data_IF_497450109758
#
_entry.id   IF_497450109758
#
_cell.length_a   1.000
_cell.length_b   1.000
_cell.length_c   1.000
_cell.angle_alpha   90.00
_cell.angle_beta   90.00
_cell.angle_gamma   90.00
#
_symmetry.space_group_name_H-M   'P 1'
#
loop_
_entity.id
_entity.type
_entity.pdbx_description
1 polymer ?
#
# COMPACT_ATOMS: atom_id res chain seq x y z
N UNK A 1 1.21 -7.63 11.94
CA UNK A 1 2.23 -7.17 11.02
C UNK A 1 3.03 -8.20 10.33
N UNK A 2 3.76 -7.90 9.41
CA UNK A 2 4.59 -8.89 8.84
C UNK A 2 5.91 -8.77 9.54
N UNK A 3 6.67 -9.92 9.50
CA UNK A 3 8.14 -10.03 9.74
C UNK A 3 8.85 -10.35 8.91
N UNK A 4 10.10 -10.54 8.65
CA UNK A 4 10.99 -11.01 8.15
C UNK A 4 10.43 -12.36 7.38
N UNK A 5 10.24 -13.01 7.98
CA UNK A 5 9.82 -14.29 7.32
C UNK A 5 8.69 -14.54 6.29
N UNK A 6 7.62 -13.69 6.45
CA UNK A 6 7.00 -13.11 4.97
C UNK A 6 7.50 -12.27 4.32
N UNK A 7 8.80 -12.33 3.79
CA UNK A 7 9.00 -11.58 2.43
C UNK A 7 9.10 -12.18 1.49
N UNK A 8 9.21 -13.19 1.32
CA UNK A 8 8.79 -13.98 0.11
C UNK A 8 7.22 -14.33 -0.61
N UNK A 9 7.01 -14.41 0.34
CA UNK A 9 4.93 -14.24 0.42
C UNK A 9 4.94 -12.60 -0.31
N UNK A 10 5.37 -11.79 0.62
CA UNK A 10 5.14 -10.36 0.15
C UNK A 10 5.80 -10.31 -1.33
N UNK A 11 7.05 -10.94 -1.81
CA UNK A 11 7.54 -10.59 -3.09
C UNK A 11 6.68 -11.05 -4.05
N UNK A 12 5.89 -12.47 -3.97
CA UNK A 12 4.92 -12.92 -4.55
C UNK A 12 3.69 -12.32 -4.74
N UNK A 13 2.96 -11.88 -3.96
CA UNK A 13 2.37 -10.59 -3.66
C UNK A 13 2.23 -9.30 -4.80
N UNK A 14 3.31 -8.52 -4.44
CA UNK A 14 3.85 -7.30 -5.07
C UNK A 14 4.08 -7.77 -6.58
N UNK A 15 4.76 -8.61 -7.20
CA UNK A 15 4.68 -9.22 -8.65
C UNK A 15 3.17 -9.27 -9.20
N UNK A 16 2.31 -10.10 -8.60
CA UNK A 16 1.37 -9.79 -8.80
C UNK A 16 0.46 -8.75 -9.13
N UNK A 17 0.56 -7.50 -8.25
CA UNK A 17 0.10 -6.10 -8.26
C UNK A 17 0.82 -5.97 -9.45
N UNK A 18 1.81 -5.64 -9.63
CA UNK A 18 2.59 -4.84 -10.48
C UNK A 18 2.14 -5.65 -11.75
N UNK A 19 1.84 -7.01 -12.15
CA UNK A 19 1.60 -7.67 -13.36
C UNK A 19 0.31 -6.98 -13.75
N UNK A 20 -0.82 -6.47 -12.73
CA UNK A 20 -2.02 -5.90 -12.61
C UNK A 20 -2.20 -4.45 -13.26
N UNK A 21 -0.68 -3.83 -12.78
CA UNK A 21 -1.14 -2.39 -13.29
C UNK A 21 -1.50 -2.05 -14.92
N UNK A 22 -2.15 -1.22 -15.24
CA UNK A 22 -2.66 -0.93 -16.57
C UNK A 22 -2.18 0.04 -17.11
N UNK A 23 -1.35 0.68 -16.47
CA UNK A 23 0.17 1.99 -17.03
C UNK A 23 1.25 1.21 -17.56
N UNK A 24 1.76 1.80 -18.59
CA UNK A 24 3.27 1.32 -18.75
C UNK A 24 4.55 1.39 -17.50
N UNK A 25 4.64 0.43 -16.76
CA UNK A 25 5.60 0.68 -15.68
C UNK A 25 7.15 -0.18 -15.82
N UNK A 26 7.85 0.38 -15.31
CA UNK A 26 9.32 -0.02 -14.96
C UNK A 26 8.91 -1.52 -14.52
N UNK A 27 9.83 -2.58 -15.37
CA UNK A 27 10.38 -3.48 -14.87
C UNK A 27 10.68 -3.70 -13.77
N UNK A 28 10.64 -4.74 -12.66
CA UNK A 28 10.78 -5.20 -11.43
C UNK A 28 12.03 -5.34 -11.41
N UNK A 29 13.12 -4.94 -10.38
CA UNK A 29 14.18 -5.27 -9.84
C UNK A 29 14.32 -5.93 -8.96
N UNK A 30 14.12 -7.57 -8.56
CA UNK A 30 14.21 -8.28 -7.56
C UNK A 30 14.99 -7.93 -6.07
N UNK A 31 16.22 -7.70 -6.21
CA UNK A 31 16.55 -6.55 -5.24
C UNK A 31 16.11 -5.48 -4.32
N UNK A 32 16.01 -4.56 -5.44
CA UNK A 32 15.47 -3.45 -5.30
C UNK A 32 14.01 -3.45 -4.47
N UNK A 33 13.11 -4.68 -4.72
CA UNK A 33 11.62 -5.02 -4.59
C UNK A 33 12.48 -5.78 -2.77
N UNK A 34 12.53 -6.34 -2.83
CA UNK A 34 13.20 -7.09 -1.61
C UNK A 34 13.47 -6.07 -0.56
N UNK A 35 14.47 -5.20 -1.28
CA UNK A 35 14.90 -4.44 -0.09
C UNK A 35 14.05 -3.43 0.60
N UNK A 36 13.24 -3.07 -0.27
CA UNK A 36 12.19 -2.35 -0.03
C UNK A 36 10.91 -2.75 0.87
N UNK A 37 10.94 -4.19 0.58
CA UNK A 37 10.01 -4.86 1.68
C UNK A 37 10.43 -4.74 3.01
N UNK A 38 11.71 -5.58 2.99
CA UNK A 38 12.33 -5.33 4.56
C UNK A 38 12.98 -3.98 5.17
N UNK A 39 13.00 -3.09 4.31
CA UNK A 39 12.92 -1.26 4.76
C UNK A 39 11.78 -0.68 5.23
N UNK A 40 10.39 -1.60 4.84
CA UNK A 40 9.21 -1.64 5.38
C UNK A 40 8.80 -1.90 6.44
N UNK A 41 9.32 -3.75 6.85
CA UNK A 41 9.19 -4.26 8.34
C UNK A 41 10.37 -3.49 8.70
N UNK A 42 11.26 -3.50 8.52
CA UNK A 42 12.16 -2.42 9.94
C UNK A 42 11.65 -1.68 9.88
N UNK A 43 11.45 -0.49 9.68
CA UNK A 43 11.47 0.94 9.39
C UNK A 43 9.77 1.43 9.58
N UNK A 44 8.99 0.96 8.88
CA UNK A 44 7.91 1.15 8.49
C UNK A 44 7.32 0.26 9.61
N UNK A 45 5.52 0.23 8.84
CA UNK A 45 4.26 -0.38 9.11
C UNK A 45 3.93 -1.36 7.80
N UNK A 46 4.17 -2.56 7.61
CA UNK A 46 3.57 -3.44 7.13
C UNK A 46 2.14 -4.65 7.63
N UNK A 47 1.36 -4.40 6.95
CA UNK A 47 0.36 -5.43 7.81
C UNK A 47 0.02 -6.56 6.49
N UNK A 48 -0.68 -7.68 6.95
CA UNK A 48 -1.37 -8.75 6.22
C UNK A 48 -2.33 -8.56 6.22
N UNK A 49 -3.43 -9.28 5.28
CA UNK A 49 -4.53 -9.77 5.23
C UNK A 49 -4.44 -10.98 5.22
N UNK A 50 -4.84 -12.00 6.51
CA UNK A 50 -4.91 -13.96 5.96
C UNK A 50 -5.95 -14.32 5.62
N UNK A 51 -6.54 -15.35 4.88
CA UNK A 51 -7.52 -16.11 4.38
C UNK A 51 -6.97 -17.34 4.80
N UNK A 52 -7.76 -18.52 5.48
CA UNK A 52 -7.31 -19.63 5.67
C UNK A 52 -5.65 -19.68 5.92
N UNK A 53 -4.63 -19.33 6.50
CA UNK A 53 -3.31 -19.24 6.28
C UNK A 53 -2.24 -18.77 5.59
N UNK A 54 -3.40 -18.19 4.14
CA UNK A 54 -2.50 -17.79 3.11
C UNK A 54 -2.59 -16.47 3.00
N UNK A 55 -1.91 -15.60 2.55
CA UNK A 55 -1.86 -13.96 2.50
C UNK A 55 -2.53 -13.60 1.20
N UNK A 56 -3.54 -12.90 1.51
CA UNK A 56 -4.69 -12.50 0.34
C UNK A 56 -4.17 -10.83 0.35
N UNK A 57 -3.92 -10.03 1.05
CA UNK A 57 -3.65 -8.79 0.64
C UNK A 57 -2.65 -8.08 1.38
N UNK A 58 -1.89 -6.83 1.40
CA UNK A 58 -1.10 -6.13 2.55
C UNK A 58 -1.06 -4.42 2.09
N UNK A 59 -0.59 -4.02 2.91
CA UNK A 59 -0.55 -2.43 2.74
C UNK A 59 0.69 -2.28 3.25
N UNK A 60 1.73 -1.88 3.27
CA UNK A 60 3.22 -1.32 3.42
C UNK A 60 3.47 0.04 3.10
N UNK A 61 4.13 0.76 4.26
CA UNK A 61 4.33 2.06 4.63
C UNK A 61 5.57 2.89 5.00
N UNK A 62 6.29 3.77 4.93
CA UNK A 62 6.54 4.49 5.74
C UNK A 62 6.57 6.16 6.23
N UNK A 63 6.99 6.22 7.63
CA UNK A 63 7.01 7.52 8.18
C UNK A 63 8.13 8.88 6.98
N UNK A 64 7.08 9.88 7.07
CA UNK A 64 8.29 10.46 6.39
C UNK A 64 7.88 11.80 6.58
N UNK A 65 8.41 13.38 6.58
CA UNK A 65 8.11 14.46 6.43
C UNK A 65 7.80 15.09 5.27
N UNK A 66 7.10 16.31 4.57
CA UNK A 66 7.27 17.19 3.93
C UNK A 66 8.18 17.58 3.71
N UNK A 67 8.98 18.19 2.37
CA UNK A 67 10.31 18.54 1.77
C UNK A 67 10.36 20.02 2.77
N UNK A 68 9.06 20.74 2.65
CA UNK A 68 9.11 21.84 3.67
C UNK A 68 8.65 22.01 5.50
N UNK A 69 8.18 20.94 6.49
CA UNK A 69 7.80 20.71 7.30
C UNK A 69 7.99 19.50 7.63
N UNK A 70 8.62 19.99 9.49
CA UNK A 70 8.65 18.92 9.94
C UNK A 70 7.77 17.85 10.64
N UNK A 71 6.23 18.05 9.91
CA UNK A 71 5.29 17.17 10.62
C UNK A 71 5.53 15.73 9.65
N UNK A 72 5.66 15.08 10.17
CA UNK A 72 5.32 13.87 10.10
C UNK A 72 4.10 13.34 9.22
N UNK A 73 4.05 12.40 7.87
CA UNK A 73 3.02 11.38 7.87
C UNK A 73 3.81 10.18 7.85
N UNK A 74 2.19 9.03 7.74
CA UNK A 74 2.34 8.18 7.31
C UNK A 74 2.43 7.62 5.71
N UNK A 75 2.86 7.07 5.03
CA UNK A 75 2.37 7.02 3.48
C UNK A 75 2.71 5.85 2.81
N UNK A 76 1.97 5.34 2.14
CA UNK A 76 2.28 3.88 1.30
C UNK A 76 2.49 3.94 0.55
N UNK A 77 3.74 2.73 0.27
CA UNK A 77 4.24 2.46 -0.82
C UNK A 77 3.45 1.41 -1.58
N UNK A 78 3.04 1.05 -0.98
CA UNK A 78 1.60 -0.24 -1.65
C UNK A 78 0.96 -0.81 -0.88
N UNK A 79 -0.52 -0.81 -1.61
CA UNK A 79 -1.65 -1.30 -1.25
C UNK A 79 -2.29 -2.38 -2.14
N UNK A 80 -2.59 -3.56 -1.87
CA UNK A 80 -3.18 -4.81 -2.63
C UNK A 80 -3.85 -5.53 -2.33
N UNK A 81 -4.93 -6.23 -2.42
CA UNK A 81 -5.49 -7.34 -2.15
C UNK A 81 -5.91 -8.05 -3.28
N UNK A 82 -5.37 -9.44 -3.16
CA UNK A 82 -5.90 -10.18 -4.60
C UNK A 82 -6.98 -9.89 -5.17
N UNK A 83 -7.73 -10.51 -6.27
CA UNK A 83 -8.74 -9.93 -7.06
C UNK A 83 -10.16 -10.94 -6.33
N UNK A 84 -9.71 -12.06 -5.99
CA UNK A 84 -11.05 -13.50 -5.15
C UNK A 84 -11.34 -13.10 -4.00
N UNK A 85 -10.17 -11.68 -3.41
CA UNK A 85 -10.42 -11.55 -1.57
C UNK A 85 -10.75 -10.07 -1.25
N UNK A 86 -11.22 -9.43 -2.86
CA UNK A 86 -11.77 -7.98 -3.08
C UNK A 86 -13.25 -7.69 -2.40
N UNK A 87 -13.80 -8.78 -2.30
CA UNK A 87 -15.05 -8.88 -2.37
C UNK A 87 -15.21 -9.18 -0.50
N UNK A 88 -14.07 -9.05 0.15
CA UNK A 88 -13.96 -9.51 1.51
C UNK A 88 -13.83 -8.06 2.27
N UNK A 89 -13.65 -8.36 3.67
CA UNK A 89 -13.35 -6.79 4.60
C UNK A 89 -11.91 -6.89 4.76
N UNK A 90 -11.22 -7.92 3.85
CA UNK A 90 -9.65 -7.33 3.72
C UNK A 90 -9.15 -6.13 3.71
N UNK A 91 -9.42 -5.86 2.29
CA UNK A 91 -9.19 -4.38 1.92
C UNK A 91 -9.50 -3.68 3.57
N UNK A 92 -10.72 -3.04 3.19
CA UNK A 92 -11.23 -2.13 4.89
C UNK A 92 -10.37 -2.20 5.86
N UNK A 93 -10.31 -3.88 6.48
CA UNK A 93 -9.52 -4.03 7.60
C UNK A 93 -8.00 -3.55 7.56
N UNK A 94 -7.53 -3.53 6.27
CA UNK A 94 -5.76 -3.31 6.13
C UNK A 94 -6.04 -2.17 6.33
N UNK A 95 -6.64 -0.92 5.99
CA UNK A 95 -6.62 0.37 5.48
C UNK A 95 -7.14 1.05 6.94
N UNK A 96 -7.96 0.67 7.52
CA UNK A 96 -8.50 1.07 8.54
C UNK A 96 -7.09 0.56 9.62
N UNK A 97 -7.04 -0.35 9.78
CA UNK A 97 -5.79 -0.67 10.58
C UNK A 97 -4.24 0.22 10.18
N UNK A 98 -4.17 0.40 9.28
CA UNK A 98 -3.25 1.76 8.77
C UNK A 98 -3.21 2.95 9.45
N UNK A 99 -3.99 3.73 9.19
CA UNK A 99 -4.95 4.31 9.83
C UNK A 99 -5.13 4.77 11.29
N UNK A 100 -5.49 3.67 12.16
CA UNK A 100 -5.25 3.45 13.48
C UNK A 100 -3.99 3.62 13.87
N UNK A 101 -2.98 3.12 13.33
CA UNK A 101 -1.83 3.53 13.38
C UNK A 101 -0.95 4.66 13.20
N UNK A 102 -0.80 5.33 12.51
CA UNK A 102 -0.49 6.41 11.90
C UNK A 102 -1.43 7.18 13.02
N UNK A 103 -2.46 7.42 13.29
CA UNK A 103 -3.13 8.07 14.14
C UNK A 103 -2.69 8.12 15.49
N UNK A 104 -2.08 6.97 16.12
CA UNK A 104 -1.64 6.74 17.58
C UNK A 104 -0.23 7.23 17.73
N UNK A 105 0.57 6.95 16.19
CA UNK A 105 1.92 8.17 16.44
C UNK A 105 1.64 9.05 16.08
N UNK A 106 0.33 10.01 16.04
CA UNK A 106 0.45 11.46 16.08
C UNK A 106 0.86 11.95 14.47
N UNK A 107 0.72 10.87 13.20
CA UNK A 107 0.97 11.33 11.94
C UNK A 107 -0.23 11.25 11.08
N UNK A 108 -0.01 12.25 10.30
CA UNK A 108 -1.36 12.56 8.87
C UNK A 108 -1.07 10.60 8.21
N UNK A 109 -2.01 10.47 7.48
CA UNK A 109 -2.06 9.84 6.68
C UNK A 109 -2.03 10.18 5.49
N UNK A 110 -1.14 9.50 4.34
CA UNK A 110 -1.44 9.76 2.72
C UNK A 110 -1.04 8.40 2.40
N UNK A 111 -2.74 7.66 1.56
CA UNK A 111 -2.82 7.01 0.70
C UNK A 111 -3.14 7.44 -0.98
N UNK A 112 -2.01 6.49 -1.91
CA UNK A 112 -1.89 6.77 -3.30
C UNK A 112 -2.40 5.43 -3.70
N UNK A 113 -3.17 5.36 -5.10
CA UNK A 113 -3.58 4.71 -5.84
C UNK A 113 -3.01 4.76 -7.20
N UNK A 114 -2.10 4.77 -7.82
CA UNK A 114 -1.53 4.88 -9.44
C UNK A 114 -1.34 3.66 -9.93
N UNK A 115 -1.66 3.81 -11.64
CA UNK A 115 -1.51 2.93 -12.54
C UNK A 115 -2.11 1.61 -12.59
N UNK A 116 -2.88 1.78 -11.60
CA UNK A 116 -4.20 0.44 -11.49
C UNK A 116 -5.10 0.68 -12.00
N UNK A 117 -5.37 1.70 -12.69
CA UNK A 117 -6.70 1.92 -13.02
C UNK A 117 -8.19 2.07 -11.96
N UNK A 118 -9.23 2.15 -12.58
CA UNK A 118 -10.30 1.76 -11.77
C UNK A 118 -10.45 3.64 -10.65
N UNK A 119 -10.11 4.36 -10.95
CA UNK A 119 -9.63 5.25 -10.00
C UNK A 119 -10.99 5.84 -9.63
N UNK A 120 -12.57 6.19 -10.44
CA UNK A 120 -13.53 6.42 -9.47
C UNK A 120 -13.83 5.65 -8.08
N UNK A 121 -13.79 4.07 -8.48
CA UNK A 121 -14.07 3.09 -7.35
C UNK A 121 -13.29 3.47 -6.18
N UNK A 122 -11.96 3.34 -6.97
CA UNK A 122 -10.94 3.69 -5.28
C UNK A 122 -11.02 4.47 -4.88
N UNK A 123 -11.69 5.81 -5.39
CA UNK A 123 -12.11 7.56 -4.69
C UNK A 123 -13.01 7.05 -4.17
N UNK A 124 -13.69 6.79 -4.42
CA UNK A 124 -15.01 6.17 -2.81
C UNK A 124 -14.68 5.28 -2.10
N UNK A 125 -13.90 4.66 -2.25
CA UNK A 125 -13.12 3.39 -1.44
C UNK A 125 -12.33 4.35 -0.27
N UNK A 126 -11.65 5.08 -0.67
CA UNK A 126 -10.89 6.00 0.52
C UNK A 126 -11.90 6.96 0.71
N UNK A 127 -12.93 7.40 0.34
CA UNK A 127 -13.71 8.46 0.97
C UNK A 127 -14.44 8.25 1.80
N UNK A 128 -14.99 7.06 1.32
CA UNK A 128 -16.10 6.24 2.60
C UNK A 128 -15.18 5.78 3.75
N UNK A 129 -13.86 5.96 3.72
CA UNK A 129 -13.06 5.54 5.16
C UNK A 129 -12.40 7.14 5.58
N UNK A 130 -13.28 8.23 5.41
CA UNK A 130 -13.25 9.43 5.74
C UNK A 130 -11.81 10.36 4.99
N UNK A 131 -11.13 9.91 4.06
CA UNK A 131 -9.97 10.27 3.25
C UNK A 131 -10.71 11.22 1.99
N UNK A 132 -10.18 12.17 2.10
CA UNK A 132 -10.08 13.37 1.11
C UNK A 132 -9.08 13.06 -0.39
N UNK A 133 -9.40 13.26 -1.41
CA UNK A 133 -8.26 13.69 -2.44
C UNK A 133 -8.07 14.68 -2.55
N UNK A 134 -6.38 14.47 -2.30
CA UNK A 134 -5.52 15.57 -1.96
C UNK A 134 -4.91 16.34 -3.03
N UNK A 135 -4.99 15.38 -4.33
CA UNK A 135 -4.07 15.66 -5.82
C UNK A 135 -4.10 14.35 -6.80
N UNK A 136 -3.33 14.88 -8.05
CA UNK A 136 -2.97 13.79 -8.59
C UNK A 136 -2.06 13.95 -9.68
N UNK A 137 -1.49 12.32 -9.92
CA UNK A 137 -0.10 11.89 -10.34
C UNK A 137 -0.42 11.71 -12.23
N UNK A 138 0.78 12.24 -12.69
CA UNK A 138 0.33 13.13 -13.93
C UNK A 138 1.62 12.35 -14.65
N UNK A 139 1.82 11.34 -16.04
CA UNK A 139 2.93 10.56 -16.38
C UNK A 139 2.62 10.77 -17.71
N UNK A 140 3.64 10.65 -18.57
CA UNK A 140 4.03 10.42 -20.01
C UNK A 140 3.53 9.09 -20.19
N UNK A 141 2.50 8.90 -21.39
CA UNK A 141 2.24 8.06 -21.81
C UNK A 141 3.44 7.46 -22.88
N UNK A 142 3.61 6.23 -23.14
CA UNK A 142 4.77 5.55 -23.79
C UNK A 142 3.86 5.22 -25.16
#
# INVERSE_FOLDING_TARGET
RATPVDVSALYILLDKMHRETVMSVAPINPEKLIGAINTAIHRGVVLLAEVKNKIVGSIGGLASSEWWSDQMHLSDMWFYVLPDSRNSSAAIKLVKSFIKIGNEANMKIKLGHVYSGDFERKDKFFGRLGLVKAGSLYTEVN
#
